data_IF_065667568214
#
_entry.id   IF_065667568214
#
_cell.length_a   1.000
_cell.length_b   1.000
_cell.length_c   1.000
_cell.angle_alpha   90.00
_cell.angle_beta   90.00
_cell.angle_gamma   90.00
#
_symmetry.space_group_name_H-M   'P 1'
#
loop_
_entity.id
_entity.type
_entity.pdbx_description
1 polymer ?
#
# COMPACT_ATOMS: atom_id res chain seq x y z
N UNK A 1 -6.68 10.39 43.98
CA UNK A 1 -6.85 11.19 42.72
C UNK A 1 -5.35 11.40 41.63
N UNK A 2 -4.03 11.88 42.46
CA UNK A 2 -3.24 11.40 41.42
C UNK A 2 -2.69 10.34 40.47
N UNK A 3 -2.84 9.32 41.56
CA UNK A 3 -2.88 7.75 40.76
C UNK A 3 -4.30 7.59 39.50
N UNK A 4 -4.97 8.10 39.72
CA UNK A 4 -5.99 7.54 38.83
C UNK A 4 -5.74 8.45 36.89
N UNK A 5 -5.09 9.60 37.46
CA UNK A 5 -4.84 11.07 36.71
C UNK A 5 -3.63 10.32 35.97
N UNK A 6 -2.91 9.50 36.39
CA UNK A 6 -1.31 8.86 36.09
C UNK A 6 -1.99 7.83 35.16
N UNK A 7 -2.99 6.93 35.85
CA UNK A 7 -3.20 5.81 35.06
C UNK A 7 -4.25 6.12 33.50
N UNK A 8 -4.91 6.74 33.42
CA UNK A 8 -5.55 7.34 32.59
C UNK A 8 -4.75 8.10 31.48
N UNK A 9 -3.58 8.85 32.17
CA UNK A 9 -2.75 9.22 30.88
C UNK A 9 -1.66 8.28 30.38
N UNK A 10 -1.28 7.27 31.08
CA UNK A 10 -1.13 5.58 30.19
C UNK A 10 -1.72 5.28 29.64
N UNK A 11 -3.33 5.04 29.91
CA UNK A 11 -3.79 4.55 28.47
C UNK A 11 -4.36 4.61 27.44
N UNK A 12 -3.96 6.53 27.67
CA UNK A 12 -4.58 7.74 26.15
C UNK A 12 -2.91 7.50 25.48
N UNK A 13 -1.70 7.61 26.55
CA UNK A 13 -0.61 7.03 25.25
C UNK A 13 -0.06 5.43 24.76
N UNK A 14 -0.71 4.67 25.62
CA UNK A 14 -0.87 3.05 24.46
C UNK A 14 -1.46 3.12 23.76
N UNK A 15 -2.68 3.88 24.12
CA UNK A 15 -3.75 3.58 22.42
C UNK A 15 -3.44 4.71 21.17
N UNK A 16 -2.73 5.73 21.81
CA UNK A 16 -2.47 6.58 21.04
C UNK A 16 -1.49 5.86 19.90
N UNK A 17 -0.20 5.06 20.03
CA UNK A 17 0.79 4.85 19.88
C UNK A 17 0.36 3.46 18.63
N UNK A 18 -0.82 2.77 19.53
CA UNK A 18 -1.14 1.88 18.59
C UNK A 18 -2.09 2.07 17.06
N UNK A 19 -2.58 3.24 17.78
CA UNK A 19 -3.52 3.86 16.16
C UNK A 19 -2.48 4.32 15.60
N UNK A 20 -0.63 4.61 15.72
CA UNK A 20 -0.07 5.37 14.57
C UNK A 20 0.55 4.01 14.04
N UNK A 21 1.00 2.98 14.55
CA UNK A 21 1.73 1.65 14.05
C UNK A 21 0.31 0.87 12.93
N UNK A 22 -0.64 1.20 13.21
CA UNK A 22 -1.61 0.70 12.56
C UNK A 22 -1.64 1.18 10.42
N UNK A 23 -1.60 2.83 10.58
CA UNK A 23 -1.67 3.55 9.51
C UNK A 23 -0.13 3.69 8.79
N UNK A 24 1.16 3.41 9.55
CA UNK A 24 2.01 3.01 9.06
C UNK A 24 2.79 2.18 8.07
N UNK A 25 1.80 1.01 8.41
CA UNK A 25 2.24 -0.57 7.10
C UNK A 25 2.19 -0.38 5.50
N UNK A 26 3.45 0.47 5.47
CA UNK A 26 3.68 0.30 3.76
C UNK A 26 4.36 -0.77 3.57
N UNK A 27 3.78 -2.21 3.11
CA UNK A 27 4.55 -3.05 2.77
C UNK A 27 5.42 -3.01 1.07
N UNK A 28 6.55 -3.35 1.46
CA UNK A 28 7.38 -2.55 0.29
C UNK A 28 7.53 -4.31 -0.12
N UNK A 29 8.14 -4.01 -1.65
CA UNK A 29 8.24 -5.59 -2.63
C UNK A 29 8.95 -5.48 -3.29
N UNK A 30 10.29 -6.63 -2.90
CA UNK A 30 11.71 -5.87 -3.70
C UNK A 30 11.55 -6.97 -4.59
N UNK A 31 11.50 -6.24 -6.23
CA UNK A 31 11.64 -7.23 -6.66
C UNK A 31 13.14 -7.47 -7.26
N UNK A 32 13.52 -8.74 -8.13
CA UNK A 32 14.57 -8.88 -8.58
C UNK A 32 14.67 -9.12 -10.24
N UNK A 33 15.13 -8.44 -10.14
CA UNK A 33 15.34 -8.64 -12.26
C UNK A 33 16.30 -10.35 -12.37
N UNK A 34 15.59 -10.43 -13.38
CA UNK A 34 16.11 -11.88 -14.20
C UNK A 34 16.80 -11.51 -15.65
N UNK A 35 17.72 -12.61 -16.31
CA UNK A 35 17.85 -11.30 -17.46
C UNK A 35 16.99 -11.56 -18.58
N UNK A 36 15.74 -11.78 -18.36
CA UNK A 36 14.70 -12.15 -18.98
C UNK A 36 14.68 -10.16 -19.83
N UNK A 37 13.54 -10.91 -20.94
CA UNK A 37 13.22 -9.30 -21.57
C UNK A 37 12.31 -8.40 -20.62
N UNK A 38 12.75 -7.24 -20.52
CA UNK A 38 12.49 -5.90 -19.91
C UNK A 38 11.09 -5.95 -19.95
N UNK A 39 10.49 -5.60 -21.16
CA UNK A 39 9.27 -5.68 -21.30
C UNK A 39 8.30 -6.64 -21.05
N UNK A 40 8.76 -7.44 -20.49
CA UNK A 40 7.71 -8.41 -19.52
C UNK A 40 8.33 -8.76 -18.56
N UNK A 41 9.11 -8.01 -17.51
CA UNK A 41 9.04 -8.30 -15.86
C UNK A 41 8.59 -6.68 -16.09
N UNK A 42 7.76 -7.07 -14.55
CA UNK A 42 6.84 -6.42 -13.65
C UNK A 42 6.18 -6.30 -12.35
N UNK A 43 5.78 -5.75 -11.64
CA UNK A 43 5.56 -6.37 -10.96
C UNK A 43 3.77 -6.14 -10.65
N UNK A 44 2.54 -6.38 -9.89
CA UNK A 44 1.34 -6.46 -9.93
C UNK A 44 1.57 -5.42 -8.44
N UNK A 45 1.12 -4.24 -8.61
CA UNK A 45 0.90 -3.07 -7.75
C UNK A 45 -0.34 -2.56 -7.51
N UNK A 46 -1.08 -2.74 -6.26
CA UNK A 46 -2.06 -2.37 -5.31
C UNK A 46 -1.87 -0.87 -5.46
N UNK A 47 -3.10 -0.06 -5.96
CA UNK A 47 -3.28 1.57 -6.03
C UNK A 47 -4.30 1.79 -5.50
N UNK A 48 -4.59 2.22 -4.24
CA UNK A 48 -5.55 2.95 -3.86
C UNK A 48 -5.75 4.30 -4.02
N UNK A 49 -6.94 4.48 -4.76
CA UNK A 49 -7.70 5.74 -5.01
C UNK A 49 -9.04 5.98 -4.29
N UNK A 50 -9.48 7.13 -3.68
CA UNK A 50 -10.48 7.78 -3.16
C UNK A 50 -11.74 8.12 -4.55
N UNK A 51 -12.81 7.76 -4.50
CA UNK A 51 -13.74 7.90 -5.34
C UNK A 51 -14.93 8.13 -4.51
N UNK A 52 -16.05 9.03 -4.89
CA UNK A 52 -17.49 9.69 -4.56
C UNK A 52 -18.49 8.87 -4.94
N UNK A 53 -19.45 8.09 -4.36
CA UNK A 53 -20.37 7.61 -5.12
C UNK A 53 -21.74 8.09 -4.18
N UNK A 54 -22.88 8.00 -4.57
CA UNK A 54 -24.09 8.13 -4.11
C UNK A 54 -24.77 6.70 -3.82
N UNK A 55 -25.08 6.52 -2.37
CA UNK A 55 -25.54 5.38 -1.60
C UNK A 55 -26.76 5.75 -1.04
N UNK A 56 -27.59 4.44 -1.18
CA UNK A 56 -28.67 4.47 -0.79
C UNK A 56 -28.83 4.09 0.71
N UNK A 57 -29.20 5.15 1.45
CA UNK A 57 -29.52 5.26 2.92
C UNK A 57 -30.98 4.90 3.61
N UNK A 58 -31.34 4.38 4.19
CA UNK A 58 -32.59 4.10 5.22
C UNK A 58 -32.30 5.07 6.70
N UNK A 59 -33.26 6.06 6.61
CA UNK A 59 -33.30 7.02 7.92
C UNK A 59 -34.91 6.57 8.65
N UNK A 60 -34.69 6.31 9.75
CA UNK A 60 -35.87 5.98 10.63
C UNK A 60 -36.30 7.30 11.03
N UNK A 61 -37.81 6.78 11.02
CA UNK A 61 -38.53 8.11 11.01
C UNK A 61 -39.84 7.57 11.87
N UNK A 62 -41.37 8.06 11.49
CA UNK A 62 -42.46 7.15 11.60
C UNK A 62 -42.34 5.96 10.22
N UNK A 63 -41.90 6.04 9.34
CA UNK A 63 -41.67 4.94 8.50
C UNK A 63 -40.59 5.57 7.96
N UNK A 64 -39.52 4.09 8.13
CA UNK A 64 -38.21 4.21 7.08
C UNK A 64 -38.47 4.81 5.76
N UNK A 65 -37.35 6.36 5.63
CA UNK A 65 -37.60 6.95 4.38
C UNK A 65 -36.14 6.76 3.66
N UNK A 66 -36.19 6.53 2.28
CA UNK A 66 -34.79 6.42 1.41
C UNK A 66 -33.99 8.13 1.40
N UNK A 67 -33.22 7.79 1.85
CA UNK A 67 -32.12 9.22 1.50
C UNK A 67 -30.90 8.67 0.69
N UNK A 68 -30.27 9.91 -0.50
CA UNK A 68 -29.35 9.60 -0.89
C UNK A 68 -28.44 10.30 -0.26
N UNK A 69 -27.30 9.77 -0.07
CA UNK A 69 -25.96 10.57 0.63
C UNK A 69 -24.68 10.09 -0.18
N UNK A 70 -24.01 11.40 -0.76
CA UNK A 70 -22.73 11.56 -0.93
C UNK A 70 -21.88 10.59 -0.17
N UNK A 71 -21.16 9.52 -0.73
CA UNK A 71 -20.16 8.49 0.44
C UNK A 71 -18.89 8.52 -0.41
N UNK A 72 -17.71 8.72 0.59
CA UNK A 72 -16.15 8.65 -0.40
C UNK A 72 -15.76 6.71 0.21
N UNK A 73 -15.92 6.33 -0.92
CA UNK A 73 -15.23 4.95 -0.31
C UNK A 73 -13.85 4.26 -1.29
N UNK A 74 -12.78 3.71 -0.31
CA UNK A 74 -11.74 3.68 -1.14
C UNK A 74 -11.73 2.27 -2.13
N UNK A 75 -11.33 2.55 -3.66
CA UNK A 75 -11.53 2.10 -4.50
C UNK A 75 -9.72 1.59 -4.72
N UNK A 76 -9.75 0.38 -4.82
CA UNK A 76 -8.16 -0.87 -4.73
C UNK A 76 -8.15 -1.46 -5.99
N UNK A 77 -7.41 -0.77 -7.17
CA UNK A 77 -7.14 -1.92 -8.50
C UNK A 77 -5.98 -1.73 -8.06
N UNK A 78 -5.60 -2.93 -8.84
CA UNK A 78 -4.04 -3.63 -9.06
C UNK A 78 -4.34 -3.44 -10.83
N UNK A 79 -2.65 -2.73 -10.95
CA UNK A 79 -2.27 -2.82 -12.13
C UNK A 79 -1.36 -3.29 -12.31
N UNK A 80 -0.99 -3.82 -13.05
CA UNK A 80 0.23 -3.92 -13.62
C UNK A 80 1.53 -3.03 -14.18
N UNK A 81 2.80 -2.95 -13.38
CA UNK A 81 3.79 -1.67 -14.12
C UNK A 81 4.39 -2.41 -14.21
N UNK A 82 5.04 -2.17 -15.25
CA UNK A 82 6.16 -2.65 -16.05
C UNK A 82 7.71 -2.34 -15.41
N UNK A 83 8.81 -2.95 -15.12
CA UNK A 83 10.02 -2.40 -14.46
C UNK A 83 10.48 -1.26 -15.13
N UNK A 84 11.29 -0.51 -14.61
CA UNK A 84 11.73 1.11 -15.35
C UNK A 84 13.36 0.61 -16.07
N UNK A 85 12.80 0.87 -17.16
CA UNK A 85 14.39 0.94 -18.26
C UNK A 85 15.73 1.01 -16.75
N UNK A 86 16.83 0.45 -17.30
CA UNK A 86 18.37 0.58 -16.59
C UNK A 86 18.35 2.09 -16.92
N UNK A 87 18.55 2.83 -16.17
CA UNK A 87 19.60 4.33 -16.54
C UNK A 87 20.57 4.28 -17.79
N UNK A 88 20.51 5.38 -18.06
CA UNK A 88 21.71 5.65 -19.25
C UNK A 88 22.93 5.79 -18.54
N UNK A 89 23.99 4.74 -19.20
CA UNK A 89 25.26 4.74 -18.36
C UNK A 89 25.35 3.79 -17.93
N UNK A 90 24.60 3.19 -17.22
CA UNK A 90 24.64 1.48 -16.78
C UNK A 90 25.26 0.26 -17.62
N UNK A 91 26.21 -0.11 -17.55
CA UNK A 91 26.85 -1.14 -18.80
C UNK A 91 26.01 -2.73 -17.81
N UNK A 92 25.55 -3.07 -19.30
CA UNK A 92 25.17 -4.69 -18.68
C UNK A 92 26.67 -5.27 -18.54
N UNK A 93 26.76 -5.69 -17.23
CA UNK A 93 27.83 -6.87 -17.08
C UNK A 93 27.80 -8.11 -18.03
N UNK A 94 28.57 -7.95 -19.42
CA UNK A 94 28.51 -9.23 -19.56
C UNK A 94 29.26 -10.29 -18.89
N UNK A 95 28.34 -11.40 -18.91
CA UNK A 95 28.61 -12.35 -18.58
C UNK A 95 29.37 -13.64 -19.17
N UNK A 96 30.32 -12.92 -20.02
CA UNK A 96 30.87 -13.92 -20.42
C UNK A 96 32.66 -13.85 -20.39
N UNK A 97 33.02 -13.47 -19.44
CA UNK A 97 34.44 -13.56 -18.28
C UNK A 97 34.49 -14.01 -17.39
N UNK A 98 33.98 -15.63 -17.06
CA UNK A 98 34.13 -16.27 -16.01
C UNK A 98 35.07 -17.94 -17.20
N UNK A 99 36.44 -17.36 -17.50
CA UNK A 99 37.44 -18.26 -18.05
C UNK A 99 37.32 -19.51 -17.18
N UNK A 100 37.34 -20.42 -17.33
CA UNK A 100 37.55 -21.95 -16.66
C UNK A 100 39.08 -21.36 -16.45
N UNK A 101 39.17 -21.78 -14.56
CA UNK A 101 40.27 -21.79 -14.03
C UNK A 101 40.55 -23.37 -14.18
N UNK A 102 41.76 -23.89 -15.09
CA UNK A 102 41.88 -24.88 -15.04
C UNK A 102 43.09 -25.70 -14.51
N UNK A 103 43.08 -26.27 -13.47
CA UNK A 103 44.03 -26.46 -12.51
C UNK A 103 44.82 -27.71 -13.35
#
# INVERSE_FOLDING_TARGET
>A
MKFLLTALLCIMSVTLISYTSALTTTKTEIVKHTDSDPEKEGFWARKESWKSRWVKYWRPKTIYVPVWKKVWTPVIQNEWVPLPNSPVGWSKHDKSSVSEIVY
#
